data_IF_434797770581
#
_entry.id   IF_434797770581
#
_cell.length_a   1.000
_cell.length_b   1.000
_cell.length_c   1.000
_cell.angle_alpha   90.00
_cell.angle_beta   90.00
_cell.angle_gamma   90.00
#
_symmetry.space_group_name_H-M   'P 1'
#
loop_
_entity.id
_entity.type
_entity.pdbx_description
1 polymer ?
#
# COMPACT_ATOMS: atom_id res chain seq x y z
N UNK A 1 -12.05 21.30 -9.71
CA UNK A 1 -12.78 21.50 -11.16
C UNK A 1 -12.76 20.10 -11.71
N UNK A 2 -14.08 19.65 -12.23
CA UNK A 2 -14.10 18.34 -12.97
C UNK A 2 -14.11 18.93 -14.21
N UNK A 3 -13.02 18.19 -14.85
CA UNK A 3 -13.37 18.15 -16.60
C UNK A 3 -14.29 17.44 -17.63
N UNK A 4 -14.99 18.57 -18.37
CA UNK A 4 -16.32 17.98 -19.20
C UNK A 4 -16.53 16.65 -19.32
N UNK A 5 -15.26 15.85 -19.83
CA UNK A 5 -15.14 14.49 -20.14
C UNK A 5 -14.99 13.72 -19.52
N UNK A 6 -14.97 13.90 -17.49
CA UNK A 6 -15.52 13.35 -16.47
C UNK A 6 -16.86 12.65 -16.77
N UNK A 7 -16.59 11.66 -16.14
CA UNK A 7 -18.70 10.53 -15.96
C UNK A 7 -18.26 11.03 -14.63
N UNK A 8 -19.11 11.33 -13.50
CA UNK A 8 -19.35 11.32 -11.91
C UNK A 8 -20.66 11.12 -11.95
N UNK A 9 -20.79 9.89 -11.30
CA UNK A 9 -22.45 9.33 -10.53
C UNK A 9 -23.16 10.56 -10.15
N UNK A 10 -24.28 11.01 -10.03
CA UNK A 10 -25.51 11.74 -9.22
C UNK A 10 -24.94 11.31 -7.92
N UNK A 11 -25.06 9.93 -7.66
CA UNK A 11 -25.12 9.10 -6.33
C UNK A 11 -23.60 9.45 -5.61
N UNK A 12 -22.42 9.74 -6.40
CA UNK A 12 -21.36 10.10 -5.44
C UNK A 12 -21.37 11.26 -4.79
N UNK A 13 -20.46 10.89 -3.40
CA UNK A 13 -20.67 12.02 -2.34
C UNK A 13 -18.87 12.86 -2.42
N UNK A 14 -19.14 14.08 -3.61
CA UNK A 14 -17.50 14.82 -4.00
C UNK A 14 -17.71 16.49 -3.23
N UNK A 15 -16.52 16.46 -1.90
CA UNK A 15 -16.12 16.97 -1.05
C UNK A 15 -15.40 18.40 -2.31
N UNK A 16 -15.57 19.71 -1.06
CA UNK A 16 -15.27 20.73 -1.77
C UNK A 16 -13.90 20.94 -2.16
N UNK A 17 -14.06 21.31 -3.34
CA UNK A 17 -12.35 21.98 -4.00
C UNK A 17 -11.49 20.54 -4.88
N UNK A 18 -12.58 19.30 -4.44
CA UNK A 18 -12.25 17.86 -5.74
C UNK A 18 -11.93 18.68 -7.28
N UNK A 19 -11.13 17.63 -7.47
CA UNK A 19 -10.59 17.98 -9.34
C UNK A 19 -10.75 16.51 -9.34
N UNK A 20 -11.24 16.82 -10.84
CA UNK A 20 -11.23 14.84 -11.48
C UNK A 20 -11.31 15.45 -13.08
N UNK A 21 -10.06 14.87 -13.47
CA UNK A 21 -8.84 14.94 -14.42
C UNK A 21 -9.79 14.23 -15.80
N UNK A 22 -9.88 14.11 -16.95
CA UNK A 22 -10.24 14.01 -18.28
C UNK A 22 -10.15 12.32 -18.46
N UNK A 23 -11.64 11.90 -18.58
CA UNK A 23 -11.77 10.30 -19.24
C UNK A 23 -11.95 9.66 -18.50
N UNK A 24 -12.13 10.43 -16.95
CA UNK A 24 -12.26 9.34 -15.36
C UNK A 24 -13.83 9.19 -15.10
N UNK A 25 -13.77 7.90 -14.37
CA UNK A 25 -15.47 7.35 -14.29
C UNK A 25 -14.99 7.48 -12.38
N UNK A 26 -16.62 8.26 -12.00
CA UNK A 26 -16.23 8.16 -10.29
C UNK A 26 -18.38 7.26 -10.62
N UNK A 27 -17.99 6.32 -10.05
CA UNK A 27 -19.12 5.42 -9.80
C UNK A 27 -20.06 6.14 -8.83
N UNK A 28 -21.33 5.12 -8.52
CA UNK A 28 -22.25 5.55 -7.51
C UNK A 28 -21.60 5.62 -6.26
N UNK A 29 -21.02 4.30 -5.50
CA UNK A 29 -21.17 4.28 -4.13
C UNK A 29 -19.47 4.66 -3.67
N UNK A 30 -19.57 6.21 -4.04
CA UNK A 30 -18.21 6.87 -3.88
C UNK A 30 -18.50 7.82 -2.64
N UNK A 31 -17.33 8.30 -1.66
CA UNK A 31 -17.06 9.14 -1.24
C UNK A 31 -15.91 10.39 -1.42
N UNK A 32 -15.56 11.18 -1.88
CA UNK A 32 -14.26 11.45 -1.66
C UNK A 32 -14.26 13.56 -1.02
N UNK A 33 -13.28 12.96 -0.06
CA UNK A 33 -12.70 13.95 0.45
C UNK A 33 -12.47 15.71 0.15
N UNK A 34 -12.55 16.65 1.04
CA UNK A 34 -12.20 17.63 0.06
C UNK A 34 -11.08 17.57 -0.23
N UNK A 35 -10.59 18.94 -1.03
CA UNK A 35 -8.89 19.12 -1.56
C UNK A 35 -8.66 17.66 -2.30
N UNK A 36 -9.03 16.50 -2.78
CA UNK A 36 -8.71 15.74 -3.36
C UNK A 36 -8.52 15.87 -4.83
N UNK A 37 -7.74 15.15 -5.44
CA UNK A 37 -7.01 15.43 -7.23
C UNK A 37 -7.31 14.14 -8.02
N UNK A 38 -8.19 13.54 -8.29
CA UNK A 38 -7.94 12.58 -9.26
C UNK A 38 -7.43 12.68 -10.64
N UNK A 39 -6.37 12.07 -10.81
CA UNK A 39 -5.57 12.08 -12.46
C UNK A 39 -6.43 11.85 -13.08
N UNK A 40 -6.42 11.67 -15.07
CA UNK A 40 -7.06 11.65 -15.98
C UNK A 40 -7.04 9.56 -16.08
N UNK A 41 -8.20 9.36 -16.58
CA UNK A 41 -8.24 8.11 -16.98
C UNK A 41 -8.48 7.23 -15.29
N UNK A 42 -8.72 7.55 -14.78
CA UNK A 42 -9.11 6.79 -13.36
C UNK A 42 -10.24 6.11 -13.20
N UNK A 43 -10.56 4.97 -12.55
CA UNK A 43 -11.75 4.47 -12.71
C UNK A 43 -11.75 4.61 -10.94
N UNK A 44 -12.50 5.25 -10.61
CA UNK A 44 -13.23 4.96 -8.91
C UNK A 44 -14.32 4.59 -8.81
N UNK A 45 -14.12 3.80 -7.15
CA UNK A 45 -15.64 3.08 -7.02
C UNK A 45 -16.18 1.97 -7.98
N UNK A 46 -14.96 1.23 -8.27
CA UNK A 46 -15.00 0.13 -9.40
C UNK A 46 -15.96 -0.95 -8.63
N UNK A 47 -17.06 -1.04 -9.49
CA UNK A 47 -18.45 -2.00 -8.51
C UNK A 47 -17.59 -4.16 -8.07
N UNK A 48 -17.65 -4.32 -7.31
CA UNK A 48 -17.08 -5.81 -6.85
C UNK A 48 -18.53 -6.37 -5.50
N UNK A 49 -18.91 -7.42 -6.05
CA UNK A 49 -19.63 -7.90 -5.83
C UNK A 49 -18.88 -8.42 -3.86
N UNK A 50 -17.84 -9.12 -3.91
CA UNK A 50 -17.18 -8.71 -2.78
C UNK A 50 -17.11 -7.38 -1.85
N UNK A 51 -17.40 -6.61 -2.14
CA UNK A 51 -17.48 -5.53 -1.58
C UNK A 51 -18.48 -5.55 -0.42
N UNK A 52 -19.71 -6.16 -0.87
CA UNK A 52 -20.57 -6.31 -0.21
C UNK A 52 -22.13 -4.97 -0.32
N UNK A 53 -21.20 -4.10 -0.45
CA UNK A 53 -22.38 -2.68 -0.70
C UNK A 53 -21.01 -1.80 -0.15
N UNK A 54 -20.48 -1.88 0.85
CA UNK A 54 -20.13 -0.81 1.19
C UNK A 54 -19.29 0.14 0.55
N UNK A 55 -19.12 1.47 0.50
CA UNK A 55 -18.67 2.41 0.09
C UNK A 55 -17.06 2.64 -0.38
N UNK A 56 -16.79 3.12 -1.08
CA UNK A 56 -14.90 3.52 -1.64
C UNK A 56 -15.46 5.04 -1.00
N UNK A 57 -14.13 4.87 0.45
CA UNK A 57 -14.24 6.50 1.11
C UNK A 57 -12.68 7.03 0.74
N UNK A 58 -12.83 7.86 0.13
CA UNK A 58 -11.18 8.63 0.07
C UNK A 58 -10.92 9.94 0.69
N UNK A 59 -10.06 9.81 1.91
CA UNK A 59 -10.20 10.98 2.86
C UNK A 59 -9.38 12.22 2.11
N UNK A 60 -9.52 13.32 2.83
CA UNK A 60 -9.24 14.83 2.09
C UNK A 60 -7.78 15.05 1.41
N UNK A 61 -7.29 15.43 0.99
CA UNK A 61 -6.53 16.08 0.33
C UNK A 61 -5.43 15.16 -0.18
N UNK A 62 -5.91 14.11 -0.69
CA UNK A 62 -5.48 12.79 -1.70
C UNK A 62 -5.19 12.95 -2.82
N UNK A 63 -4.15 13.01 -3.19
CA UNK A 63 -3.36 12.65 -4.97
C UNK A 63 -3.76 11.37 -5.36
N UNK A 64 -4.73 10.96 -6.61
CA UNK A 64 -4.82 9.99 -7.02
C UNK A 64 -4.42 10.49 -8.38
N UNK A 65 -3.58 9.74 -9.00
CA UNK A 65 -2.89 9.64 -10.44
C UNK A 65 -3.35 8.95 -11.36
N UNK A 66 -2.80 9.47 -12.62
CA UNK A 66 -3.82 8.78 -13.69
C UNK A 66 -3.78 6.95 -14.25
N UNK A 67 -4.98 6.36 -14.80
CA UNK A 67 -5.07 5.13 -15.13
C UNK A 67 -5.17 4.29 -13.57
N UNK A 68 -5.31 4.58 -12.64
CA UNK A 68 -5.14 4.29 -11.61
C UNK A 68 -6.71 3.35 -11.35
N UNK A 69 -6.92 2.17 -10.83
CA UNK A 69 -8.51 1.82 -10.33
C UNK A 69 -8.61 1.72 -9.02
N UNK A 70 -9.51 1.94 -8.60
CA UNK A 70 -10.16 1.80 -6.87
C UNK A 70 -11.56 0.82 -7.07
N UNK A 71 -11.33 0.08 -6.44
CA UNK A 71 -12.89 -0.88 -5.98
C UNK A 71 -13.66 0.11 -5.08
N UNK A 72 -14.82 -0.55 -4.92
CA UNK A 72 -15.93 -0.38 -3.81
C UNK A 72 -15.21 -0.90 -2.78
N UNK A 73 -15.91 -0.71 -1.01
CA UNK A 73 -15.59 -1.21 0.20
C UNK A 73 -14.37 -0.64 0.37
N UNK A 74 -13.43 0.06 0.26
CA UNK A 74 -11.89 0.27 0.63
C UNK A 74 -12.30 2.09 1.46
N UNK A 75 -11.15 1.81 2.38
CA UNK A 75 -11.42 3.30 2.70
C UNK A 75 -10.02 3.69 3.20
N UNK A 76 -9.76 4.89 3.00
CA UNK A 76 -8.39 5.41 2.72
C UNK A 76 -8.72 6.38 3.90
N UNK A 77 -7.53 7.41 4.51
CA UNK A 77 -7.15 8.45 5.39
C UNK A 77 -7.09 9.71 4.33
N UNK A 78 -6.90 10.68 5.03
CA UNK A 78 -6.54 11.64 4.53
C UNK A 78 -5.11 11.73 4.00
N UNK A 79 -4.61 12.24 3.00
CA UNK A 79 -3.17 12.37 1.98
C UNK A 79 -3.13 11.44 1.34
N UNK A 80 -3.49 10.32 0.92
CA UNK A 80 -3.19 9.53 0.11
C UNK A 80 -2.45 9.80 -1.37
N UNK A 81 -1.56 9.40 -1.41
CA UNK A 81 -0.59 9.67 -2.60
C UNK A 81 -0.76 8.44 -3.05
N UNK A 82 -0.90 8.72 -4.60
CA UNK A 82 -0.39 7.29 -5.18
C UNK A 82 0.51 7.49 -6.90
N UNK A 83 0.96 6.87 -7.36
CA UNK A 83 1.44 6.73 -8.53
C UNK A 83 0.92 6.42 -9.78
N UNK A 84 1.12 6.23 -10.79
CA UNK A 84 0.22 5.80 -12.44
C UNK A 84 -0.29 4.54 -12.04
N UNK A 85 -0.88 4.12 -13.09
CA UNK A 85 -1.50 2.81 -13.14
C UNK A 85 -1.37 2.08 -11.56
N UNK A 86 -2.08 2.75 -10.30
CA UNK A 86 -2.44 1.59 -9.24
C UNK A 86 -3.52 1.42 -9.29
N UNK A 87 -3.57 -0.28 -8.65
CA UNK A 87 -4.95 -0.89 -8.57
C UNK A 87 -5.09 -1.03 -7.10
N UNK A 88 -6.43 -0.73 -6.90
CA UNK A 88 -6.50 -1.16 -5.01
C UNK A 88 -8.03 -1.92 -4.81
N UNK A 89 -7.75 -3.79 -4.77
CA UNK A 89 -9.21 -4.16 -4.59
C UNK A 89 -10.00 -3.69 -3.14
N UNK A 90 -11.40 -4.12 -3.29
CA UNK A 90 -12.30 -3.91 -2.53
C UNK A 90 -11.58 -4.51 -1.18
N UNK A 91 -12.67 -4.04 0.47
CA UNK A 91 -12.35 -4.09 1.58
C UNK A 91 -10.62 -3.99 1.94
N UNK A 92 -10.28 -2.89 1.21
CA UNK A 92 -8.42 -2.30 2.15
C UNK A 92 -9.27 -1.43 2.34
N UNK A 93 -8.30 -1.13 4.14
CA UNK A 93 -8.59 -0.36 5.36
C UNK A 93 -7.20 0.27 5.57
N UNK A 94 -6.81 1.61 4.87
CA UNK A 94 -6.23 2.37 5.19
C UNK A 94 -6.00 3.56 6.08
N UNK A 95 -5.08 3.83 6.63
CA UNK A 95 -4.61 5.61 7.44
C UNK A 95 -4.53 6.17 6.66
N UNK A 96 -3.60 7.19 7.18
CA UNK A 96 -3.49 8.45 6.27
C UNK A 96 -1.57 8.83 6.16
N UNK A 97 -1.46 9.55 5.12
CA UNK A 97 -0.43 9.85 4.52
C UNK A 97 0.12 8.19 3.94
N UNK A 98 -0.72 7.30 3.08
CA UNK A 98 -0.42 6.52 2.55
C UNK A 98 0.20 6.60 1.24
N UNK A 99 1.46 6.35 0.76
CA UNK A 99 2.20 6.34 -0.17
C UNK A 99 2.44 5.11 -1.49
N UNK A 100 1.66 5.12 -2.32
CA UNK A 100 1.43 3.71 -3.13
C UNK A 100 2.16 4.24 -4.15
N UNK A 101 3.48 3.38 -4.71
CA UNK A 101 4.37 3.74 -5.82
C UNK A 101 3.29 3.49 -7.20
N UNK A 102 3.90 3.74 -8.52
CA UNK A 102 3.72 3.42 -9.64
C UNK A 102 3.42 1.90 -10.10
N UNK A 103 2.32 1.39 -10.89
CA UNK A 103 2.01 0.26 -10.84
C UNK A 103 2.05 -1.22 -9.26
N UNK A 104 1.80 0.24 -8.17
CA UNK A 104 1.77 -0.72 -6.98
C UNK A 104 0.32 -1.29 -6.93
N UNK A 105 -0.07 -2.84 -6.83
CA UNK A 105 -1.28 -3.70 -6.30
C UNK A 105 -1.54 -4.11 -4.95
N UNK A 106 -2.95 -4.09 -5.26
CA UNK A 106 -3.43 -4.50 -3.20
C UNK A 106 -4.78 -5.05 -3.99
N UNK A 107 -4.47 -6.37 -3.30
CA UNK A 107 -5.49 -7.35 -3.74
C UNK A 107 -6.67 -7.59 -3.08
N UNK A 108 -6.42 -6.44 -2.29
CA UNK A 108 -8.24 -6.41 -1.04
C UNK A 108 -7.78 -6.96 0.09
N UNK A 109 -9.28 -6.59 0.89
CA UNK A 109 -8.91 -7.60 2.37
C UNK A 109 -7.78 -7.07 3.25
N UNK A 110 -6.83 -6.17 2.73
CA UNK A 110 -5.73 -6.00 3.70
C UNK A 110 -5.57 -4.55 4.66
N UNK A 111 -5.54 -4.32 5.69
CA UNK A 111 -5.04 -3.53 6.44
C UNK A 111 -3.98 -2.39 6.27
N UNK A 112 -4.03 -1.12 6.34
CA UNK A 112 -2.91 -0.51 6.13
C UNK A 112 -2.62 0.82 7.35
N UNK A 113 -1.43 0.39 7.84
CA UNK A 113 -1.36 1.57 9.00
C UNK A 113 -1.26 3.14 8.26
N UNK A 114 -0.69 4.30 9.32
CA UNK A 114 -0.09 5.50 9.05
C UNK A 114 0.89 5.65 8.10
N UNK A 115 1.14 6.31 7.82
CA UNK A 115 2.46 6.71 6.94
C UNK A 115 3.61 5.93 6.26
N UNK A 116 2.55 4.94 5.80
CA UNK A 116 3.20 3.90 4.95
C UNK A 116 3.65 4.26 3.52
N UNK A 117 4.81 3.60 3.38
CA UNK A 117 4.97 3.91 1.78
C UNK A 117 5.64 2.54 0.96
N UNK A 118 4.83 2.82 0.05
CA UNK A 118 5.01 1.47 -1.19
C UNK A 118 5.75 1.90 -2.35
N UNK A 119 7.07 1.84 -2.89
CA UNK A 119 7.07 1.98 -3.98
C UNK A 119 6.42 1.51 -5.76
N UNK A 120 7.83 1.77 -6.45
CA UNK A 120 6.74 1.46 -7.69
C UNK A 120 6.69 -0.53 -8.00
N UNK A 121 5.82 -1.14 -8.97
CA UNK A 121 5.65 -2.49 -8.59
C UNK A 121 5.67 -3.27 -7.38
N UNK A 122 5.10 -2.85 -6.39
CA UNK A 122 4.78 -3.35 -5.34
C UNK A 122 3.23 -4.21 -5.25
N UNK A 123 3.50 -5.32 -4.77
CA UNK A 123 2.78 -6.18 -4.65
C UNK A 123 1.96 -6.12 -3.16
N UNK A 124 0.82 -6.41 -2.72
CA UNK A 124 0.33 -6.78 -1.91
C UNK A 124 -0.74 -7.85 -1.68
N UNK A 125 -0.28 -9.29 -1.45
CA UNK A 125 -1.33 -10.24 -1.62
C UNK A 125 -2.33 -9.77 -0.45
N UNK A 126 -3.25 -10.57 -0.16
CA UNK A 126 -4.83 -10.54 0.24
C UNK A 126 -4.63 -10.76 1.85
N UNK A 127 -5.26 -9.95 2.62
CA UNK A 127 -5.33 -10.41 3.83
C UNK A 127 -4.08 -9.95 4.61
N UNK A 128 -3.04 -9.29 3.85
CA UNK A 128 -1.63 -8.38 4.45
C UNK A 128 -2.32 -7.26 5.57
N UNK A 129 -1.06 -7.67 6.61
CA UNK A 129 -1.03 -6.57 7.20
C UNK A 129 0.24 -5.77 7.57
N UNK A 130 0.13 -4.09 7.09
CA UNK A 130 1.08 -3.57 7.11
C UNK A 130 0.98 -2.09 8.31
N UNK A 131 1.34 -2.47 9.35
CA UNK A 131 1.73 -1.79 10.43
C UNK A 131 2.30 0.14 10.09
N UNK A 132 2.27 0.49 11.23
CA UNK A 132 2.57 2.34 10.78
C UNK A 132 3.97 2.53 9.96
N UNK A 133 4.27 3.51 9.43
CA UNK A 133 5.54 3.58 9.12
C UNK A 133 6.53 3.09 8.46
N UNK A 134 5.74 1.41 8.38
CA UNK A 134 6.18 0.67 7.36
C UNK A 134 6.88 1.25 5.68
N UNK A 135 7.66 0.72 5.42
CA UNK A 135 8.84 1.17 4.09
C UNK A 135 9.03 0.33 3.10
N UNK A 136 7.69 -0.23 2.40
CA UNK A 136 8.34 -1.24 1.26
C UNK A 136 8.91 -0.55 -0.14
N UNK A 137 10.03 -1.35 -1.06
CA UNK A 137 11.09 -0.52 -1.48
C UNK A 137 10.23 -1.89 -3.18
N UNK A 138 10.99 -1.11 -4.49
CA UNK A 138 10.56 -1.38 -5.56
C UNK A 138 10.61 -2.77 -6.04
N UNK A 139 9.15 -3.45 -6.50
CA UNK A 139 9.27 -5.01 -6.98
C UNK A 139 9.69 -5.74 -5.50
N UNK A 140 8.87 -5.51 -4.40
CA UNK A 140 8.78 -6.49 -3.20
C UNK A 140 7.15 -7.02 -3.77
N UNK A 141 7.06 -8.21 -3.35
CA UNK A 141 6.08 -9.11 -3.29
C UNK A 141 5.75 -9.59 -2.38
N UNK A 142 4.69 -9.18 -1.16
CA UNK A 142 3.61 -10.03 -0.29
C UNK A 142 2.66 -11.26 -0.79
N UNK A 143 2.82 -12.41 0.02
CA UNK A 143 2.38 -13.29 -1.03
C UNK A 143 0.70 -13.89 -0.01
N UNK A 144 0.35 -14.49 -0.41
CA UNK A 144 -1.21 -15.15 0.71
C UNK A 144 -1.48 -16.38 0.40
N UNK A 145 -1.52 -17.01 -0.46
CA UNK A 145 -1.37 -18.53 -0.31
C UNK A 145 -0.31 -19.28 -0.45
N UNK A 146 -0.44 -20.38 0.50
CA UNK A 146 0.46 -21.08 0.56
C UNK A 146 0.68 -22.26 0.03
N UNK A 147 -0.05 -22.86 -0.56
CA UNK A 147 -0.20 -23.97 -2.01
C UNK A 147 -1.40 -23.67 -2.55
N UNK A 148 -1.10 -23.02 -3.67
CA UNK A 148 -2.05 -22.15 -4.62
C UNK A 148 -2.38 -23.37 -5.56
N UNK A 149 -3.38 -24.02 -5.88
CA UNK A 149 -5.08 -23.01 -5.25
C UNK A 149 -4.95 -23.68 -4.15
N UNK A 150 -5.24 -22.75 -3.34
CA UNK A 150 -6.11 -23.01 -1.92
C UNK A 150 -7.20 -22.43 -1.19
N UNK A 151 -7.65 -23.27 -0.33
CA UNK A 151 -8.78 -22.47 0.45
C UNK A 151 -8.22 -21.77 1.47
N UNK A 152 -7.10 -21.83 1.38
CA UNK A 152 -6.60 -20.74 2.90
C UNK A 152 -5.40 -19.59 2.42
N UNK A 153 -5.98 -18.57 2.49
CA UNK A 153 -5.33 -17.48 2.22
C UNK A 153 -4.87 -16.78 3.27
N UNK A 154 -3.87 -15.99 3.57
CA UNK A 154 -3.49 -16.00 4.92
C UNK A 154 -2.41 -15.15 4.24
N UNK A 155 -2.20 -13.46 4.67
CA UNK A 155 -1.45 -12.46 4.13
C UNK A 155 -0.70 -12.35 5.18
N UNK A 156 0.79 -11.69 4.71
CA UNK A 156 1.74 -11.26 6.03
C UNK A 156 1.37 -10.42 6.54
N UNK A 157 2.20 -10.09 7.92
CA UNK A 157 2.10 -8.97 8.77
C UNK A 157 3.13 -8.59 8.79
N UNK A 158 3.46 -7.15 8.51
CA UNK A 158 4.23 -6.07 8.79
C UNK A 158 4.73 -5.19 9.72
N UNK A 159 5.38 -5.20 10.66
CA UNK A 159 5.11 -4.26 11.48
C UNK A 159 5.58 -2.88 11.45
N UNK A 160 5.61 -2.18 12.54
CA UNK A 160 6.03 -0.85 12.58
C UNK A 160 7.22 -0.62 12.25
N UNK A 161 7.59 0.37 11.67
CA UNK A 161 8.92 0.89 11.14
C UNK A 161 10.09 -0.11 10.53
N UNK A 162 9.31 -1.63 9.69
CA UNK A 162 9.83 -2.09 8.88
C UNK A 162 10.51 -1.64 7.69
N UNK A 163 11.28 -2.46 7.47
CA UNK A 163 11.61 -2.15 5.91
C UNK A 163 11.87 -3.13 5.63
N UNK A 164 11.38 -3.36 4.18
CA UNK A 164 11.73 -4.67 2.67
C UNK A 164 12.15 -3.94 1.39
N UNK A 165 13.65 -4.53 1.92
CA UNK A 165 14.47 -3.73 0.47
C UNK A 165 13.86 -4.62 -1.19
N UNK A 166 14.23 -4.11 -1.96
CA UNK A 166 13.90 -3.91 -3.48
C UNK A 166 14.12 -5.43 -3.86
N UNK A 167 13.27 -6.16 -4.67
CA UNK A 167 12.59 -7.61 -5.42
C UNK A 167 12.59 -8.55 -4.09
N UNK A 168 12.36 -8.11 -2.42
CA UNK A 168 12.34 -9.39 -1.69
C UNK A 168 10.87 -10.01 -1.97
N UNK A 169 10.73 -10.92 -1.59
CA UNK A 169 9.33 -12.11 -1.00
C UNK A 169 9.33 -12.62 -0.14
N UNK A 170 8.16 -12.28 0.61
CA UNK A 170 7.55 -12.61 1.75
C UNK A 170 6.52 -13.37 1.56
N UNK A 171 6.67 -14.86 2.49
CA UNK A 171 5.30 -15.59 2.05
C UNK A 171 4.12 -15.91 2.92
N UNK A 172 3.25 -16.18 2.82
CA UNK A 172 2.40 -16.51 3.26
C UNK A 172 2.20 -16.52 4.47
N UNK A 173 1.41 -15.64 5.54
CA UNK A 173 1.67 -16.34 6.70
C UNK A 173 2.92 -15.68 7.88
N UNK A 174 3.89 -15.11 7.28
CA UNK A 174 5.20 -14.50 7.70
C UNK A 174 4.92 -13.07 8.63
N UNK A 175 5.04 -13.09 9.52
CA UNK A 175 5.80 -11.58 10.40
C UNK A 175 6.77 -11.00 10.51
N UNK A 176 7.01 -10.11 9.91
CA UNK A 176 8.23 -8.95 9.88
C UNK A 176 8.38 -7.88 11.09
N UNK A 177 8.85 -8.20 11.96
CA UNK A 177 9.16 -7.58 13.22
C UNK A 177 9.41 -6.26 13.42
N UNK A 178 8.70 -5.75 13.82
CA UNK A 178 9.62 -3.74 13.81
C UNK A 178 10.87 -3.23 13.94
N UNK A 179 11.00 -2.53 13.25
CA UNK A 179 11.98 -1.71 13.54
C UNK A 179 13.08 -3.18 12.75
N UNK A 180 12.66 -4.05 11.85
CA UNK A 180 13.60 -5.04 11.06
C UNK A 180 13.84 -4.55 9.59
N UNK A 181 15.02 -5.28 9.04
CA UNK A 181 15.07 -4.69 7.48
C UNK A 181 15.35 -6.11 6.79
N UNK A 182 14.62 -5.97 5.42
CA UNK A 182 14.70 -7.57 4.88
C UNK A 182 15.65 -7.13 3.93
N UNK A 183 16.76 -7.36 3.65
CA UNK A 183 17.71 -7.14 2.58
C UNK A 183 17.26 -7.25 1.02
N UNK A 184 17.43 -6.47 0.40
CA UNK A 184 17.61 -6.62 -1.20
C UNK A 184 17.22 -8.31 -1.69
N UNK A 185 16.68 -9.16 -2.71
CA UNK A 185 16.78 -10.16 -3.24
C UNK A 185 16.56 -11.45 -2.16
N UNK A 186 15.75 -10.73 -0.90
CA UNK A 186 15.36 -12.13 0.30
C UNK A 186 14.53 -12.57 -0.15
N UNK A 187 14.43 -14.14 0.12
CA UNK A 187 13.10 -14.74 0.09
C UNK A 187 12.60 -15.26 1.51
N UNK A 188 11.90 -14.66 1.90
CA UNK A 188 11.58 -14.30 3.65
C UNK A 188 10.22 -15.21 3.82
N UNK A 189 11.01 -16.77 4.77
CA UNK A 189 9.99 -17.99 4.56
C UNK A 189 9.53 -18.33 6.49
N UNK A 190 10.02 -17.54 7.08
CA UNK A 190 9.99 -17.49 8.45
C UNK A 190 9.64 -16.14 8.85
N UNK A 191 9.51 -15.94 10.23
CA UNK A 191 9.21 -15.01 10.89
C UNK A 191 10.67 -14.23 11.27
N UNK A 192 10.69 -12.55 11.22
CA UNK A 192 11.49 -11.78 11.22
C UNK A 192 11.55 -11.26 12.65
N UNK A 193 12.35 -11.22 13.38
CA UNK A 193 12.75 -10.64 15.04
C UNK A 193 12.32 -9.31 14.85
N UNK A 194 12.23 -8.82 15.43
CA UNK A 194 12.18 -7.33 15.99
C UNK A 194 13.63 -7.06 15.78
N UNK A 195 13.96 -5.78 15.13
CA UNK A 195 15.63 -4.72 15.37
C UNK A 195 16.56 -5.81 14.68
N UNK A 196 16.35 -6.79 13.68
CA UNK A 196 16.65 -7.81 12.86
C UNK A 196 17.07 -7.58 11.83
N UNK A 197 18.17 -7.50 10.67
CA UNK A 197 18.39 -7.88 9.29
C UNK A 197 17.96 -8.79 9.68
N UNK A 198 17.86 -9.63 7.91
CA UNK A 198 17.83 -10.59 7.62
C UNK A 198 17.92 -10.33 5.93
N UNK A 199 18.69 -11.48 5.57
CA UNK A 199 18.70 -11.25 3.89
C UNK A 199 19.09 -12.88 3.32
N UNK A 200 19.24 -13.06 2.47
CA UNK A 200 19.40 -14.40 1.28
C UNK A 200 18.18 -15.07 1.16
N UNK A 201 18.19 -16.22 0.46
CA UNK A 201 17.36 -16.96 -0.41
C UNK A 201 17.57 -18.38 0.08
N UNK A 202 16.95 -18.99 1.45
CA UNK A 202 16.05 -18.70 2.53
C UNK A 202 16.66 -17.70 3.31
N UNK A 203 15.76 -16.17 3.28
CA UNK A 203 16.60 -15.37 4.60
C UNK A 203 17.30 -15.61 5.85
N UNK A 204 18.23 -15.26 6.16
CA UNK A 204 18.85 -15.53 7.20
C UNK A 204 19.03 -14.15 8.04
N UNK A 205 19.10 -14.47 9.84
CA UNK A 205 19.93 -13.28 10.25
C UNK A 205 20.89 -13.23 10.20
N UNK A 206 21.62 -11.35 9.77
CA UNK A 206 22.71 -11.02 9.17
C UNK A 206 23.34 -10.09 10.65
N UNK A 207 22.53 -9.12 10.93
CA UNK A 207 23.14 -8.83 12.34
C UNK A 207 22.02 -7.73 12.55
N UNK A 208 21.87 -7.18 13.71
CA UNK A 208 20.75 -6.29 14.43
C UNK A 208 21.12 -5.05 13.55
N UNK A 209 20.17 -4.23 13.23
CA UNK A 209 19.90 -2.83 12.66
C UNK A 209 20.47 -2.37 12.74
N UNK A 210 20.58 -2.06 14.46
CA UNK A 210 21.26 -0.98 15.00
C UNK A 210 22.99 -0.63 14.69
N UNK A 211 23.43 -1.85 13.75
CA UNK A 211 24.63 -2.04 12.99
C UNK A 211 24.51 -1.25 11.55
N UNK A 212 23.13 -1.14 11.18
CA UNK A 212 23.59 -0.47 9.86
C UNK A 212 23.48 1.15 9.67
N UNK A 213 24.60 2.05 9.10
CA UNK A 213 24.90 3.12 9.62
C UNK A 213 24.72 3.73 8.18
N UNK A 214 24.59 4.88 8.32
CA UNK A 214 24.12 6.29 7.09
C UNK A 214 25.44 6.47 6.54
N UNK A 215 25.49 6.57 4.99
CA UNK A 215 26.85 6.71 4.29
C UNK A 215 26.95 7.59 3.92
N UNK A 216 26.75 8.72 5.36
CA UNK A 216 27.20 10.48 5.22
C UNK A 216 28.59 10.62 6.19
N UNK A 217 28.97 9.57 6.32
CA UNK A 217 30.35 9.73 7.21
C UNK A 217 30.14 10.27 8.90
N UNK A 218 28.72 9.90 8.95
CA UNK A 218 28.69 10.50 10.56
C UNK A 218 28.66 9.27 11.31
N UNK A 219 28.47 8.30 10.99
CA UNK A 219 28.24 7.05 11.89
C UNK A 219 27.17 6.64 12.88
N UNK A 220 26.17 7.06 12.21
CA UNK A 220 24.59 7.48 13.10
C UNK A 220 24.02 6.18 12.87
N UNK A 221 23.12 5.42 13.07
CA UNK A 221 22.18 4.51 12.87
C UNK A 221 21.01 4.75 11.18
N UNK A 222 21.44 4.19 10.41
CA UNK A 222 20.19 4.18 9.84
C UNK A 222 19.15 3.74 9.96
N UNK A 223 18.96 2.97 10.74
CA UNK A 223 17.36 2.31 11.64
C UNK A 223 17.62 2.59 12.71
N UNK A 224 16.35 2.67 13.32
CA UNK A 224 14.85 3.38 12.70
C UNK A 224 15.25 4.58 12.28
N UNK A 225 14.69 4.84 10.91
CA UNK A 225 14.72 6.11 10.13
C UNK A 225 13.43 6.61 11.04
N UNK A 226 13.75 7.94 10.94
CA UNK A 226 13.20 9.58 11.47
C UNK A 226 12.56 10.35 10.80
N UNK A 227 12.66 10.31 9.71
CA UNK A 227 12.34 11.22 8.85
C UNK A 227 11.34 10.41 7.67
N UNK A 228 10.34 11.73 7.26
CA UNK A 228 9.15 11.13 6.30
C UNK A 228 9.37 11.74 4.79
#
# INVERSE_FOLDING_TARGET
MIHPSAIISPQAQIGAGVSVGPYSIVHDNVVIGAGTTIGSHCEIGHPSALAEGRPLCIGENSLIRSHSVFYEGSTFGERLITGHRVTVRELTVAGKNLQIGTLGDIQGHCEIGDYVRTHSNVHIGQKSKIHNFVWIFPYVVLTNDPHPPSDTCVGCEVRDHAVIATMSIVLPGVVVGEHSLVAAHSSVSRDVEAHSVVGGSPAKFLCPTSKIKLKDGTGRSAYPWTTH
#
